data_IF_908499764045
#
_entry.id   IF_908499764045
#
_cell.length_a   1.000
_cell.length_b   1.000
_cell.length_c   1.000
_cell.angle_alpha   90.00
_cell.angle_beta   90.00
_cell.angle_gamma   90.00
#
_symmetry.space_group_name_H-M   'P 1'
#
loop_
_entity.id
_entity.type
_entity.pdbx_description
1 polymer ?
#
# COMPACT_ATOMS: atom_id res chain seq x y z
N UNK A 1 -19.52 -15.92 -2.74
CA UNK A 1 -20.54 -15.60 -3.01
C UNK A 1 -20.46 -15.09 -5.15
N UNK A 2 -21.61 -15.40 -5.72
CA UNK A 2 -20.90 -15.53 -6.83
C UNK A 2 -22.08 -14.31 -7.61
N UNK A 3 -20.77 -13.37 -8.56
CA UNK A 3 -21.44 -11.92 -9.04
C UNK A 3 -21.75 -12.57 -10.34
N UNK A 4 -22.10 -11.52 -10.50
CA UNK A 4 -22.91 -11.58 -12.25
C UNK A 4 -22.25 -10.63 -13.00
N UNK A 5 -21.81 -11.26 -14.14
CA UNK A 5 -20.75 -10.90 -14.79
C UNK A 5 -21.25 -9.55 -15.38
N UNK A 6 -20.73 -8.74 -15.84
CA UNK A 6 -20.58 -7.23 -16.58
C UNK A 6 -21.10 -7.74 -18.05
N UNK A 7 -22.12 -7.33 -18.43
CA UNK A 7 -22.47 -6.82 -19.63
C UNK A 7 -21.33 -6.25 -20.38
N UNK A 8 -21.50 -7.17 -21.67
CA UNK A 8 -20.26 -7.23 -22.70
C UNK A 8 -21.22 -7.59 -24.69
N UNK A 9 -21.46 -6.24 -25.08
CA UNK A 9 -22.06 -6.57 -26.13
C UNK A 9 -21.24 -7.85 -26.89
N UNK A 10 -20.36 -7.98 -27.44
CA UNK A 10 -19.42 -8.89 -27.70
C UNK A 10 -19.29 -10.49 -27.67
N UNK A 11 -19.41 -10.56 -26.43
CA UNK A 11 -18.81 -11.99 -25.02
C UNK A 11 -19.87 -12.04 -24.21
N UNK A 12 -20.04 -13.02 -23.96
CA UNK A 12 -20.36 -13.52 -22.68
C UNK A 12 -19.68 -13.93 -21.52
N UNK A 13 -18.90 -12.79 -20.08
CA UNK A 13 -18.80 -13.48 -19.31
C UNK A 13 -18.96 -15.14 -18.12
N UNK A 14 -17.76 -15.55 -18.05
CA UNK A 14 -17.80 -16.51 -16.95
C UNK A 14 -18.41 -15.70 -15.56
N UNK A 15 -19.67 -16.08 -14.45
CA UNK A 15 -19.73 -15.90 -13.14
C UNK A 15 -18.31 -16.12 -12.70
N UNK A 16 -18.11 -14.84 -11.53
CA UNK A 16 -16.88 -14.93 -10.69
C UNK A 16 -17.82 -15.61 -9.30
N UNK A 17 -17.06 -16.65 -8.75
CA UNK A 17 -17.28 -16.74 -7.18
C UNK A 17 -16.13 -16.10 -6.64
N UNK A 18 -16.59 -15.36 -5.22
CA UNK A 18 -16.08 -14.52 -4.50
C UNK A 18 -15.71 -14.76 -3.25
N UNK A 19 -15.13 -14.47 -2.29
CA UNK A 19 -15.39 -14.34 -0.81
C UNK A 19 -15.62 -13.10 -0.68
N UNK A 20 -16.88 -12.66 0.16
CA UNK A 20 -16.81 -11.34 0.89
C UNK A 20 -16.62 -11.00 2.19
N UNK A 21 -16.12 -10.07 2.44
CA UNK A 21 -15.82 -10.06 4.19
C UNK A 21 -16.95 -8.80 4.18
N UNK A 22 -17.34 -8.39 5.08
CA UNK A 22 -17.78 -7.46 5.88
C UNK A 22 -17.43 -6.90 7.27
N UNK A 23 -17.14 -5.92 7.70
CA UNK A 23 -16.16 -5.44 8.64
C UNK A 23 -16.87 -4.47 8.73
N UNK A 24 -17.70 -4.02 9.95
CA UNK A 24 -18.62 -2.53 10.83
C UNK A 24 -17.62 -2.31 12.34
N UNK A 25 -17.18 -1.21 12.10
CA UNK A 25 -17.15 -1.00 13.66
C UNK A 25 -18.18 -0.64 14.52
N UNK A 26 -17.83 -1.35 15.75
CA UNK A 26 -18.77 -1.77 16.97
C UNK A 26 -18.34 -0.22 17.78
N UNK A 27 -19.61 0.50 18.06
CA UNK A 27 -19.83 1.40 19.06
C UNK A 27 -18.55 2.87 18.01
N UNK A 28 -19.04 3.23 17.46
CA UNK A 28 -18.55 4.14 16.48
C UNK A 28 -18.49 5.65 17.71
N UNK A 29 -17.70 6.56 17.53
CA UNK A 29 -17.02 7.73 18.38
C UNK A 29 -18.92 8.68 17.69
N UNK A 30 -19.23 9.19 19.20
CA UNK A 30 -20.23 10.21 19.01
C UNK A 30 -20.47 11.36 17.99
N UNK A 31 -21.42 11.09 17.32
CA UNK A 31 -21.24 12.08 15.93
C UNK A 31 -20.87 11.54 14.28
N UNK A 32 -20.01 10.29 14.20
CA UNK A 32 -19.35 10.01 13.32
C UNK A 32 -20.24 8.17 12.63
N UNK A 33 -20.08 8.47 11.58
CA UNK A 33 -20.78 7.20 10.66
C UNK A 33 -19.98 6.25 10.67
N UNK A 34 -20.28 4.81 11.23
CA UNK A 34 -19.71 3.83 11.46
C UNK A 34 -18.94 3.48 10.46
N UNK A 35 -17.17 2.94 10.75
CA UNK A 35 -16.66 2.35 9.60
C UNK A 35 -16.80 1.14 9.30
N UNK A 36 -17.42 1.12 7.94
CA UNK A 36 -17.88 -0.36 7.18
C UNK A 36 -16.83 -0.45 6.13
N UNK A 37 -16.52 -1.59 5.87
CA UNK A 37 -15.62 -2.20 4.49
C UNK A 37 -16.24 -3.32 4.14
N UNK A 38 -16.48 -3.52 2.87
CA UNK A 38 -16.89 -4.80 2.49
C UNK A 38 -16.03 -5.14 1.34
N UNK A 39 -14.83 -5.97 1.16
CA UNK A 39 -13.90 -6.18 1.17
C UNK A 39 -14.13 -8.20 0.62
N UNK A 40 -13.86 -7.97 -1.16
CA UNK A 40 -14.31 -9.26 -2.03
C UNK A 40 -12.57 -9.54 -2.27
N UNK A 41 -12.49 -10.64 -2.03
CA UNK A 41 -11.28 -11.65 -1.92
C UNK A 41 -11.17 -12.63 -2.60
N UNK A 42 -10.44 -13.71 -3.43
CA UNK A 42 -10.50 -14.91 -4.27
C UNK A 42 -9.87 -16.28 -3.62
N UNK A 43 -9.53 -15.43 -2.08
CA UNK A 43 -9.52 -16.20 -1.01
C UNK A 43 -9.74 -17.16 0.13
N UNK A 44 -10.12 -18.35 0.24
CA UNK A 44 -11.41 -19.02 1.23
C UNK A 44 -11.10 -18.37 2.43
N UNK A 45 -12.34 -18.26 3.49
CA UNK A 45 -12.76 -17.98 4.30
C UNK A 45 -13.47 -18.76 5.20
N UNK A 46 -13.26 -19.99 6.04
CA UNK A 46 -13.79 -20.70 6.74
C UNK A 46 -14.11 -20.57 8.29
N UNK A 47 -13.25 -19.93 8.65
CA UNK A 47 -12.87 -19.47 10.06
C UNK A 47 -12.81 -17.82 10.27
N UNK A 48 -13.04 -17.79 11.47
CA UNK A 48 -13.41 -15.94 12.15
C UNK A 48 -11.53 -15.26 11.93
N UNK A 49 -10.82 -16.53 12.54
CA UNK A 49 -8.90 -15.75 12.26
C UNK A 49 -8.39 -15.61 10.64
N UNK A 50 -9.34 -16.31 9.98
CA UNK A 50 -8.80 -15.84 8.71
C UNK A 50 -9.37 -14.78 8.33
N UNK A 51 -10.64 -14.43 8.33
CA UNK A 51 -11.14 -12.67 8.00
C UNK A 51 -10.57 -12.26 8.96
N UNK A 52 -9.86 -11.90 10.12
CA UNK A 52 -9.58 -10.95 10.67
C UNK A 52 -8.06 -10.95 9.85
N UNK A 53 -7.39 -12.33 9.38
CA UNK A 53 -5.91 -12.53 8.76
C UNK A 53 -6.08 -10.92 7.60
N UNK A 54 -7.33 -11.37 6.26
CA UNK A 54 -7.37 -10.81 5.58
C UNK A 54 -7.40 -9.05 5.58
N UNK A 55 -8.03 -8.94 6.94
CA UNK A 55 -8.93 -7.54 7.24
C UNK A 55 -7.67 -6.77 7.49
N UNK A 56 -6.56 -7.67 8.03
CA UNK A 56 -4.63 -7.25 8.58
C UNK A 56 -4.27 -6.66 7.65
N UNK A 57 -4.24 -7.67 6.57
CA UNK A 57 -3.39 -7.10 5.08
C UNK A 57 -4.29 -5.98 4.43
N UNK A 58 -5.54 -5.92 4.45
CA UNK A 58 -6.45 -4.51 3.72
C UNK A 58 -6.19 -3.58 4.42
N UNK A 59 -5.89 -3.73 5.67
CA UNK A 59 -5.01 -2.29 6.81
C UNK A 59 -3.50 -2.08 6.09
N UNK A 60 -3.04 -2.78 5.66
CA UNK A 60 -1.63 -2.53 4.79
C UNK A 60 -1.64 -1.77 3.66
N UNK A 61 -3.14 -1.49 3.11
CA UNK A 61 -3.01 -0.53 2.27
C UNK A 61 -2.89 0.69 2.02
N UNK A 62 -2.55 1.35 3.20
CA UNK A 62 -2.32 2.42 3.17
C UNK A 62 -0.87 2.68 3.29
N UNK A 63 -0.04 2.30 3.08
CA UNK A 63 1.21 2.03 2.97
C UNK A 63 1.79 2.69 1.66
N UNK A 64 0.71 2.28 0.46
CA UNK A 64 1.01 2.74 -0.92
C UNK A 64 0.69 4.66 -0.74
N UNK A 65 -0.14 4.85 -0.11
CA UNK A 65 -0.16 6.11 0.34
C UNK A 65 0.95 7.29 0.76
N UNK A 66 1.52 6.90 2.01
CA UNK A 66 2.51 6.93 2.35
C UNK A 66 4.04 6.69 1.11
N UNK A 67 3.91 5.95 0.33
CA UNK A 67 4.94 5.83 -0.41
C UNK A 67 4.94 6.88 -1.23
N UNK A 68 3.27 7.31 -1.77
CA UNK A 68 3.29 8.47 -3.01
C UNK A 68 3.49 9.68 -2.44
N UNK A 69 2.83 9.58 -1.01
CA UNK A 69 3.66 10.99 -0.08
C UNK A 69 4.79 11.24 -0.09
N UNK A 70 5.70 10.36 0.42
CA UNK A 70 6.96 10.23 0.63
C UNK A 70 7.91 10.73 -1.00
N UNK A 71 6.94 10.31 -1.73
CA UNK A 71 7.38 10.34 -3.27
C UNK A 71 7.20 12.01 -3.86
N UNK A 72 6.12 12.73 -3.85
CA UNK A 72 5.44 13.45 -4.25
C UNK A 72 5.65 14.86 -3.29
N UNK A 73 5.62 14.36 -2.31
CA UNK A 73 5.63 16.13 -0.84
C UNK A 73 7.25 15.80 -0.86
N UNK A 74 7.82 14.79 -0.28
CA UNK A 74 8.97 14.41 0.14
C UNK A 74 10.08 14.54 -0.83
N UNK A 75 9.95 13.61 -1.68
CA UNK A 75 11.24 14.35 -2.11
C UNK A 75 10.71 15.10 -3.96
N UNK A 76 10.05 15.42 -3.89
CA UNK A 76 9.03 17.08 -4.73
C UNK A 76 9.19 16.41 -6.24
N UNK A 77 8.63 14.97 -6.57
CA UNK A 77 9.12 14.44 -7.84
C UNK A 77 8.62 15.69 -9.09
N UNK A 78 7.07 16.29 -8.27
CA UNK A 78 6.37 16.90 -9.73
C UNK A 78 7.06 18.47 -9.70
N UNK A 79 7.96 18.51 -9.27
CA UNK A 79 8.69 19.66 -9.54
C UNK A 79 10.03 19.99 -10.32
N UNK A 80 10.08 18.44 -10.76
CA UNK A 80 11.31 17.96 -11.84
C UNK A 80 11.36 18.82 -13.65
N UNK A 81 11.73 19.85 -13.86
CA UNK A 81 11.63 20.20 -15.18
C UNK A 81 12.54 19.64 -15.64
N UNK A 82 12.15 18.28 -16.27
CA UNK A 82 13.23 17.51 -17.21
C UNK A 82 11.79 16.93 -18.98
N UNK A 83 12.31 17.79 -19.69
CA UNK A 83 11.39 17.61 -20.81
C UNK A 83 11.26 16.74 -21.69
N UNK A 84 12.64 16.05 -22.01
CA UNK A 84 12.08 14.43 -22.46
C UNK A 84 12.06 13.32 -21.64
N UNK A 85 11.28 12.51 -21.95
CA UNK A 85 10.83 11.06 -21.74
C UNK A 85 12.14 10.39 -21.31
N UNK A 86 12.72 10.36 -21.88
CA UNK A 86 14.08 9.37 -22.11
C UNK A 86 14.78 9.55 -20.71
N UNK A 87 14.68 11.06 -20.50
CA UNK A 87 15.35 11.61 -19.19
C UNK A 87 14.63 11.47 -18.02
N UNK A 88 13.36 11.97 -18.00
CA UNK A 88 12.16 11.99 -17.22
C UNK A 88 11.88 10.39 -16.32
N UNK A 89 12.35 9.32 -17.24
CA UNK A 89 11.53 7.75 -16.50
C UNK A 89 12.73 7.59 -16.06
N UNK A 90 14.20 7.73 -16.15
CA UNK A 90 15.57 7.16 -15.24
C UNK A 90 15.45 8.18 -13.79
N UNK A 91 15.19 9.39 -13.64
CA UNK A 91 14.54 10.10 -12.78
C UNK A 91 13.74 9.63 -11.54
N UNK A 92 12.53 9.41 -12.69
CA UNK A 92 11.31 8.84 -11.65
C UNK A 92 11.60 7.64 -11.03
N UNK A 93 12.17 6.91 -11.79
CA UNK A 93 12.58 5.61 -11.25
C UNK A 93 13.64 5.90 -10.23
N UNK A 94 14.76 6.55 -10.35
CA UNK A 94 15.72 7.15 -9.06
C UNK A 94 15.09 7.35 -7.75
N UNK A 95 14.27 8.17 -7.92
CA UNK A 95 13.24 8.86 -6.93
C UNK A 95 12.12 7.33 -6.49
N UNK A 96 11.47 6.91 -6.89
CA UNK A 96 11.01 5.58 -6.54
C UNK A 96 11.39 4.75 -5.46
N UNK A 97 12.93 4.52 -5.50
CA UNK A 97 13.91 3.75 -5.17
C UNK A 97 13.96 4.31 -3.57
N UNK A 98 14.46 5.95 -3.92
CA UNK A 98 14.48 6.79 -2.70
C UNK A 98 13.82 6.75 -1.63
N UNK A 99 12.39 7.16 -2.42
CA UNK A 99 10.91 6.92 -1.80
C UNK A 99 10.83 5.60 -0.66
N UNK A 100 11.37 4.59 -1.54
CA UNK A 100 10.83 3.35 -0.90
C UNK A 100 12.07 3.30 0.23
N UNK A 101 13.29 3.81 0.15
CA UNK A 101 14.49 3.34 1.26
C UNK A 101 13.87 4.52 2.23
N UNK A 102 13.14 5.42 2.59
CA UNK A 102 12.88 6.17 3.33
C UNK A 102 11.55 6.04 3.98
N UNK A 103 10.82 5.24 3.17
CA UNK A 103 9.69 4.71 4.08
C UNK A 103 10.06 3.19 4.83
N UNK A 104 10.67 2.44 4.15
CA UNK A 104 11.44 1.54 5.08
C UNK A 104 12.07 1.96 6.02
N UNK A 105 12.91 2.88 6.41
CA UNK A 105 13.91 3.68 7.32
C UNK A 105 12.66 4.01 8.49
N UNK A 106 11.84 4.48 7.96
CA UNK A 106 11.10 5.01 8.84
C UNK A 106 9.99 4.18 9.34
N UNK A 107 9.90 3.09 9.01
CA UNK A 107 9.31 1.98 9.20
C UNK A 107 10.41 0.93 10.51
N UNK A 108 10.88 0.97 9.92
CA UNK A 108 12.45 0.18 11.00
C UNK A 108 12.84 0.90 11.79
N UNK A 109 12.73 2.55 12.18
CA UNK A 109 13.22 3.20 13.18
C UNK A 109 11.95 3.15 14.44
N UNK A 110 10.94 2.82 13.66
CA UNK A 110 9.61 2.78 14.71
C UNK A 110 9.49 1.23 15.37
N UNK A 111 9.96 0.14 14.58
CA UNK A 111 9.88 -1.35 14.94
C UNK A 111 10.94 -1.69 15.73
N UNK A 112 11.93 -1.16 15.32
CA UNK A 112 13.41 -1.84 15.87
C UNK A 112 14.33 -0.17 15.90
N UNK A 113 14.35 0.08 16.72
CA UNK A 113 14.88 1.14 17.18
C UNK A 113 16.25 1.34 17.42
N UNK A 114 16.88 0.15 18.02
CA UNK A 114 17.53 0.07 18.53
C UNK A 114 18.63 -0.77 17.25
N UNK A 115 17.79 -1.43 16.25
CA UNK A 115 18.74 -1.71 15.36
C UNK A 115 20.26 -1.14 14.56
N UNK A 116 21.35 -1.55 14.69
CA UNK A 116 22.62 -0.80 14.18
C UNK A 116 22.35 -0.59 12.62
N UNK A 117 22.81 0.72 12.62
CA UNK A 117 23.11 1.06 11.00
C UNK A 117 23.61 0.74 9.89
N UNK A 118 24.26 -0.21 9.97
CA UNK A 118 25.10 -1.07 9.13
C UNK A 118 24.44 -2.35 8.56
N UNK A 119 23.10 -2.75 9.45
CA UNK A 119 22.64 -3.72 8.70
C UNK A 119 21.85 -3.05 7.77
N UNK A 120 21.28 -1.23 7.07
CA UNK A 120 21.13 -0.80 6.28
C UNK A 120 21.96 -0.38 5.62
N UNK A 121 22.86 0.73 5.86
CA UNK A 121 23.40 1.37 5.18
C UNK A 121 24.85 0.61 5.30
N UNK A 122 25.78 1.13 4.11
CA UNK A 122 26.81 0.40 3.75
C UNK A 122 28.05 1.69 4.01
N UNK A 123 28.84 1.29 5.28
CA UNK A 123 29.89 1.98 5.65
C UNK A 123 30.11 3.46 4.93
N UNK A 124 30.40 3.86 3.65
CA UNK A 124 30.44 5.15 2.88
C UNK A 124 28.82 5.40 2.58
N UNK A 125 27.75 5.22 3.33
CA UNK A 125 26.31 5.60 3.47
C UNK A 125 26.38 6.51 4.67
N UNK A 126 27.10 6.10 6.19
CA UNK A 126 26.95 6.35 7.09
C UNK A 126 28.14 6.95 8.38
N UNK A 127 29.40 6.89 7.14
CA UNK A 127 30.81 7.06 8.05
C UNK A 127 30.90 8.44 7.22
N UNK A 128 30.91 9.70 7.76
CA UNK A 128 31.25 10.86 7.58
C UNK A 128 32.97 10.51 7.07
N UNK A 129 33.05 11.48 5.90
CA UNK A 129 34.57 11.66 5.64
C UNK A 129 35.47 12.74 6.36
#
# INVERSE_FOLDING_TARGET
MTLKAPYRRDRRLSKVTVTALLATEIDPPSNDDPLEWLLLTNLPVERPEQALEKIAWYLCRWQVEVFFKILKSGCKIERLQLEERKHLEPAITFYMIIAWRVLLLTHLGRACPELPCDVVFDAAEWQAV
#
